data_IF_317530881142
#
_entry.id   IF_317530881142
#
_cell.length_a   1.000
_cell.length_b   1.000
_cell.length_c   1.000
_cell.angle_alpha   90.00
_cell.angle_beta   90.00
_cell.angle_gamma   90.00
#
_symmetry.space_group_name_H-M   'P 1'
#
loop_
_entity.id
_entity.type
_entity.pdbx_description
1 polymer ?
#
# COMPACT_ATOMS: atom_id res chain seq x y z
N UNK A 1 26.75 27.86 60.50
CA UNK A 1 25.82 27.51 59.63
C UNK A 1 25.28 26.11 59.62
N UNK A 2 23.92 25.73 59.34
CA UNK A 2 22.80 24.69 59.86
C UNK A 2 22.82 23.44 59.28
N UNK A 3 23.88 22.45 59.97
CA UNK A 3 22.86 21.11 60.11
C UNK A 3 22.33 19.93 58.88
N UNK A 4 23.12 19.05 59.79
CA UNK A 4 22.39 17.58 58.99
C UNK A 4 22.74 16.65 57.68
N UNK A 5 23.32 15.77 58.01
CA UNK A 5 22.87 13.99 57.47
C UNK A 5 22.11 14.09 56.33
N UNK A 6 22.92 13.55 55.26
CA UNK A 6 22.23 12.59 55.00
C UNK A 6 22.13 11.37 54.69
N UNK A 7 20.89 10.70 55.61
CA UNK A 7 20.56 10.03 55.92
C UNK A 7 19.97 9.02 54.67
N UNK A 8 20.31 8.19 54.11
CA UNK A 8 19.30 7.22 53.06
C UNK A 8 18.33 6.96 53.76
N UNK A 9 16.90 7.13 53.48
CA UNK A 9 15.87 6.09 53.00
C UNK A 9 15.76 5.11 51.97
N UNK A 10 16.09 4.13 52.78
CA UNK A 10 15.84 3.00 52.17
C UNK A 10 14.53 2.96 51.75
N UNK A 11 13.91 2.37 50.16
CA UNK A 11 12.73 1.67 49.79
C UNK A 11 11.94 2.82 48.49
N UNK A 12 12.46 2.48 47.62
CA UNK A 12 11.96 3.03 46.36
C UNK A 12 12.81 2.17 44.89
N UNK A 13 11.84 1.14 44.66
CA UNK A 13 11.91 -0.12 44.02
C UNK A 13 12.31 0.75 42.52
N UNK A 14 12.96 0.83 41.62
CA UNK A 14 12.63 1.64 40.25
C UNK A 14 11.80 0.94 39.63
N UNK A 15 10.82 2.06 40.07
CA UNK A 15 9.23 1.65 39.02
C UNK A 15 9.80 1.35 37.61
N UNK A 16 9.18 0.32 36.59
CA UNK A 16 8.93 -0.10 35.13
C UNK A 16 9.10 1.79 34.76
N UNK A 17 9.75 2.01 33.37
CA UNK A 17 9.29 2.84 32.84
C UNK A 17 7.29 2.40 32.46
N UNK A 18 6.92 3.47 32.86
CA UNK A 18 5.07 3.06 32.02
C UNK A 18 5.02 3.07 30.73
N UNK A 19 4.60 2.03 30.27
CA UNK A 19 4.89 2.02 28.95
C UNK A 19 4.13 3.40 28.38
N UNK A 20 5.02 4.52 27.79
CA UNK A 20 4.47 5.46 27.01
C UNK A 20 3.45 4.97 25.73
N UNK A 21 2.40 4.86 26.04
CA UNK A 21 1.53 5.03 24.68
C UNK A 21 1.66 6.13 24.07
N UNK A 22 2.79 5.80 23.22
CA UNK A 22 3.02 6.79 22.69
C UNK A 22 2.18 6.01 21.46
N UNK A 23 0.74 7.05 21.26
CA UNK A 23 -0.11 6.67 20.42
C UNK A 23 0.18 6.48 19.02
N UNK A 24 0.06 5.71 18.46
CA UNK A 24 0.58 4.86 17.08
C UNK A 24 -0.40 5.38 16.07
N UNK A 25 -0.13 6.63 16.36
CA UNK A 25 -1.02 7.93 15.17
C UNK A 25 -0.07 7.79 13.81
N UNK A 26 1.75 7.73 13.74
CA UNK A 26 2.43 7.68 12.62
C UNK A 26 2.45 6.33 11.88
N UNK A 27 1.43 5.15 12.16
CA UNK A 27 1.82 4.11 11.52
C UNK A 27 0.72 4.45 9.86
N UNK A 28 -0.12 5.20 9.74
CA UNK A 28 -0.27 5.49 8.14
C UNK A 28 0.45 6.47 7.87
N UNK A 29 0.58 7.64 8.67
CA UNK A 29 1.44 8.51 7.95
C UNK A 29 2.81 8.44 7.37
N UNK A 30 3.30 7.51 8.50
CA UNK A 30 4.62 6.69 8.03
C UNK A 30 4.37 5.95 7.27
N UNK A 31 3.68 5.27 6.87
CA UNK A 31 3.43 3.82 5.25
C UNK A 31 3.15 4.84 4.41
N UNK A 32 2.34 6.47 4.32
CA UNK A 32 2.17 7.34 3.24
C UNK A 32 3.30 7.81 2.71
N UNK A 33 4.19 7.92 4.05
CA UNK A 33 5.51 8.66 3.71
C UNK A 33 6.77 8.02 2.64
N UNK A 34 6.46 6.58 3.36
CA UNK A 34 7.63 5.63 2.79
C UNK A 34 7.02 5.32 0.85
N UNK A 35 5.70 5.56 0.70
CA UNK A 35 5.15 5.44 -0.57
C UNK A 35 5.74 6.66 -1.25
N UNK A 36 5.17 8.12 -1.03
CA UNK A 36 5.64 9.07 -1.49
C UNK A 36 6.88 8.96 -1.63
N UNK A 37 8.25 8.60 -1.00
CA UNK A 37 9.30 8.65 -1.15
C UNK A 37 10.13 8.60 -2.21
N UNK A 38 10.34 7.44 -2.45
CA UNK A 38 10.77 6.42 -3.41
C UNK A 38 10.24 6.03 -4.88
N UNK A 39 9.43 6.55 -5.30
CA UNK A 39 8.68 5.67 -6.49
C UNK A 39 9.46 6.04 -7.82
N UNK A 40 10.31 5.13 -8.17
CA UNK A 40 10.29 5.47 -10.43
C UNK A 40 9.02 5.98 -10.75
N UNK A 41 9.35 6.58 -11.36
CA UNK A 41 8.04 6.85 -12.18
C UNK A 41 7.13 5.42 -12.73
N UNK A 42 6.87 5.06 -12.81
CA UNK A 42 5.76 3.70 -13.19
C UNK A 42 5.07 4.25 -14.28
N UNK A 43 4.71 3.82 -15.27
CA UNK A 43 4.43 4.28 -16.86
C UNK A 43 2.44 4.25 -16.28
N UNK A 44 2.10 4.93 -16.99
CA UNK A 44 0.57 4.85 -16.85
C UNK A 44 -0.20 3.86 -17.28
N UNK A 45 0.46 3.73 -18.72
CA UNK A 45 -0.23 2.40 -19.37
C UNK A 45 0.24 1.10 -18.68
N UNK A 46 -1.09 0.38 -18.13
CA UNK A 46 -0.66 -0.55 -17.26
C UNK A 46 0.12 -2.07 -17.91
N UNK A 47 -0.43 -1.70 -19.79
CA UNK A 47 0.67 -2.92 -20.03
C UNK A 47 2.16 -2.25 -20.25
N UNK A 48 2.57 -0.99 -20.49
CA UNK A 48 3.76 -1.17 -20.35
C UNK A 48 4.58 -1.15 -18.69
N UNK A 49 3.48 -0.77 -17.82
CA UNK A 49 4.19 -1.04 -16.58
C UNK A 49 4.20 -2.65 -16.18
N UNK A 50 3.30 -3.35 -16.30
CA UNK A 50 3.74 -4.79 -16.22
C UNK A 50 5.01 -5.34 -16.94
N UNK A 51 5.05 -4.78 -18.17
CA UNK A 51 6.52 -5.39 -19.16
C UNK A 51 7.57 -4.80 -18.31
N UNK A 52 7.73 -3.82 -17.96
CA UNK A 52 8.63 -2.91 -17.23
C UNK A 52 8.86 -3.73 -15.51
N UNK A 53 7.70 -4.04 -14.86
CA UNK A 53 7.92 -5.32 -13.94
C UNK A 53 8.84 -6.39 -14.30
N UNK A 54 7.97 -6.95 -15.35
CA UNK A 54 8.52 -8.28 -15.83
C UNK A 54 10.17 -8.13 -15.85
N UNK A 55 10.30 -7.22 -17.04
CA UNK A 55 11.94 -6.83 -17.45
C UNK A 55 12.66 -6.83 -15.99
N UNK A 56 12.62 -6.00 -14.84
CA UNK A 56 13.11 -5.86 -14.02
C UNK A 56 13.30 -6.91 -12.51
N UNK A 57 12.31 -7.66 -12.55
CA UNK A 57 11.90 -8.96 -12.32
C UNK A 57 13.28 -9.93 -12.28
N UNK A 58 13.06 -10.50 -13.96
CA UNK A 58 13.93 -11.28 -14.84
C UNK A 58 15.33 -10.80 -14.55
N UNK A 59 15.84 -9.58 -14.36
CA UNK A 59 16.90 -8.90 -13.87
C UNK A 59 17.58 -9.14 -12.61
N UNK A 60 16.92 -9.07 -11.70
CA UNK A 60 17.01 -9.24 -10.25
C UNK A 60 17.44 -8.43 -9.79
N UNK A 61 16.48 -6.84 -10.60
CA UNK A 61 16.40 -5.51 -9.73
C UNK A 61 15.24 -5.74 -8.37
N UNK A 62 15.89 -5.49 -7.32
CA UNK A 62 15.05 -4.80 -6.37
C UNK A 62 14.02 -4.02 -6.14
N UNK A 63 13.01 -4.67 -6.10
CA UNK A 63 11.68 -3.41 -6.30
C UNK A 63 11.34 -2.99 -4.47
N UNK A 64 10.88 -1.92 -4.40
CA UNK A 64 10.78 -1.29 -2.79
C UNK A 64 9.35 -1.39 -2.81
N UNK A 65 8.91 -1.76 -1.45
CA UNK A 65 7.18 -2.18 -1.19
C UNK A 65 6.31 -1.08 -1.76
N UNK A 66 6.82 0.02 -2.03
CA UNK A 66 6.11 1.10 -3.32
C UNK A 66 5.83 0.97 -4.11
N UNK A 67 7.08 0.42 -5.08
CA UNK A 67 6.10 0.06 -6.27
C UNK A 67 5.90 -0.94 -6.63
N UNK A 68 5.77 -2.32 -5.57
CA UNK A 68 5.13 -2.98 -5.65
C UNK A 68 3.87 -3.05 -5.75
N UNK A 69 2.77 -1.91 -4.48
CA UNK A 69 2.09 -1.70 -4.47
C UNK A 69 1.28 -0.70 -5.52
N UNK A 70 2.07 -0.05 -6.54
CA UNK A 70 1.81 0.93 -7.70
C UNK A 70 1.80 -0.52 -8.72
N UNK A 71 2.38 -1.04 -8.56
CA UNK A 71 2.20 -1.90 -9.64
C UNK A 71 0.94 -3.21 -9.82
N UNK A 72 0.31 -3.63 -8.53
CA UNK A 72 -0.60 -4.07 -7.89
C UNK A 72 -1.74 -3.42 -8.26
N UNK A 73 -1.78 -2.03 -7.51
CA UNK A 73 -3.02 -0.83 -8.26
C UNK A 73 -3.28 -0.89 -9.76
N UNK A 74 -1.89 -0.71 -10.22
CA UNK A 74 -2.24 -0.61 -11.68
C UNK A 74 -3.07 -2.00 -12.46
N UNK A 75 -2.39 -3.15 -12.31
CA UNK A 75 -3.16 -4.29 -12.51
C UNK A 75 -4.73 -4.72 -12.60
N UNK A 76 -4.70 -4.65 -10.88
CA UNK A 76 -6.07 -4.04 -10.82
C UNK A 76 -7.24 -2.92 -11.32
N UNK A 77 -6.54 -2.15 -11.52
CA UNK A 77 -7.26 -1.03 -12.61
C UNK A 77 -7.53 -1.66 -13.88
N UNK A 78 -6.17 -1.96 -14.57
CA UNK A 78 -7.06 -2.63 -15.79
C UNK A 78 -7.62 -4.18 -15.59
N UNK A 79 -7.72 -4.87 -14.80
CA UNK A 79 -8.36 -5.66 -14.50
C UNK A 79 -10.18 -5.33 -14.56
N UNK A 80 -9.94 -4.13 -13.76
CA UNK A 80 -11.62 -3.76 -13.64
C UNK A 80 -12.30 -3.41 -15.04
N UNK A 81 -11.14 -2.86 -15.81
CA UNK A 81 -11.43 -2.42 -17.42
C UNK A 81 -11.98 -3.21 -17.87
N UNK A 82 -11.02 -4.52 -18.08
CA UNK A 82 -11.63 -5.68 -19.08
C UNK A 82 -12.84 -6.51 -18.86
N UNK A 83 -12.91 -6.12 -17.10
CA UNK A 83 -14.34 -6.48 -16.75
C UNK A 83 -15.28 -5.87 -17.39
N UNK A 84 -15.43 -4.52 -17.07
CA UNK A 84 -16.42 -3.65 -17.52
C UNK A 84 -16.97 -4.68 -19.10
N UNK A 85 -15.39 -3.72 -19.76
CA UNK A 85 -15.52 -4.07 -21.56
C UNK A 85 -16.18 -5.53 -21.70
N UNK A 86 -15.67 -6.68 -21.47
CA UNK A 86 -16.29 -7.60 -21.19
C UNK A 86 -18.41 -7.71 -21.24
N UNK A 87 -18.34 -6.99 -20.09
CA UNK A 87 -19.65 -7.51 -19.28
C UNK A 87 -20.51 -6.28 -20.24
N UNK A 88 -19.82 -5.07 -21.11
CA UNK A 88 -20.07 -4.69 -21.92
C UNK A 88 -21.23 -5.14 -23.44
N UNK A 89 -19.99 -5.94 -23.89
CA UNK A 89 -20.10 -6.89 -25.20
C UNK A 89 -20.79 -7.83 -24.86
N UNK A 90 -21.20 -8.69 -23.59
CA UNK A 90 -21.96 -9.53 -23.39
C UNK A 90 -23.31 -9.22 -23.52
N UNK A 91 -23.35 -7.61 -22.97
CA UNK A 91 -25.06 -6.93 -22.99
C UNK A 91 -25.74 -6.62 -24.72
N UNK A 92 -24.56 -6.37 -25.15
CA UNK A 92 -24.72 -6.05 -26.75
C UNK A 92 -25.05 -7.00 -27.29
N UNK A 93 -23.95 -8.39 -27.18
CA UNK A 93 -24.27 -9.34 -27.80
C UNK A 93 -25.71 -10.24 -26.99
N UNK A 94 -25.95 -10.19 -26.12
CA UNK A 94 -27.58 -10.75 -25.76
C UNK A 94 -28.51 -9.83 -26.55
N UNK A 95 -28.66 -8.27 -26.74
CA UNK A 95 -28.99 -7.40 -27.13
C UNK A 95 -29.10 -7.92 -28.68
N UNK A 96 -28.31 -8.12 -29.38
CA UNK A 96 -28.20 -8.63 -30.68
C UNK A 96 -28.67 -9.80 -30.89
N UNK A 97 -28.86 -10.96 -30.09
CA UNK A 97 -29.54 -12.32 -30.02
C UNK A 97 -31.39 -11.71 -29.99
N UNK A 98 -31.44 -11.14 -29.52
CA UNK A 98 -32.95 -10.64 -28.97
C UNK A 98 -33.60 -9.89 -30.13
N UNK A 99 -32.86 -9.20 -30.98
CA UNK A 99 -33.16 -8.88 -32.22
C UNK A 99 -33.14 -9.73 -33.21
N UNK A 100 -32.58 -10.97 -33.49
CA UNK A 100 -32.45 -11.84 -34.01
C UNK A 100 -33.04 -12.78 -34.24
N UNK A 101 -33.69 -12.86 -32.92
CA UNK A 101 -35.01 -13.61 -32.19
C UNK A 101 -36.72 -13.54 -32.92
N UNK A 102 -36.83 -11.50 -32.74
CA UNK A 102 -37.94 -10.88 -33.33
C UNK A 102 -37.95 -10.47 -34.98
N UNK A 103 -37.12 -11.00 -35.70
CA UNK A 103 -36.91 -10.12 -36.77
C UNK A 103 -37.05 -11.84 -38.14
#
# INVERSE_FOLDING_TARGET
>A
MIIAGIRRPAGALPTPPSPSVQGNQGGFQGVMNSLRGGTKAIPTDPFQAMQQLSTRLTRGESLSPGELIQYQVRAGEFGVRVELVSKVAESLSASLRKLQQQG
#
